data_IF_827824135812
#
_entry.id   IF_827824135812
#
_cell.length_a   1.000
_cell.length_b   1.000
_cell.length_c   1.000
_cell.angle_alpha   90.00
_cell.angle_beta   90.00
_cell.angle_gamma   90.00
#
_symmetry.space_group_name_H-M   'P 1'
#
loop_
_entity.id
_entity.type
_entity.pdbx_description
1 polymer ?
#
# COMPACT_ATOMS: atom_id res chain seq x y z
N UNK A 1 -33.92 -38.42 1.05
CA UNK A 1 -33.87 -36.87 1.23
C UNK A 1 -32.74 -36.65 -0.37
N UNK A 2 -33.67 -36.22 -1.05
CA UNK A 2 -33.80 -35.67 -2.65
C UNK A 2 -33.05 -34.77 -2.57
N UNK A 3 -31.73 -34.00 -3.09
CA UNK A 3 -31.54 -32.90 -3.28
C UNK A 3 -31.88 -32.44 -4.66
N UNK A 4 -32.38 -31.01 -5.06
CA UNK A 4 -32.97 -30.60 -6.07
C UNK A 4 -31.52 -29.80 -6.82
N UNK A 5 -31.53 -29.50 -8.07
CA UNK A 5 -30.58 -28.86 -8.93
C UNK A 5 -30.84 -27.28 -8.75
N UNK A 6 -29.34 -26.64 -8.99
CA UNK A 6 -29.89 -25.31 -8.31
C UNK A 6 -30.08 -24.61 -10.01
N UNK A 7 -30.83 -23.61 -9.65
CA UNK A 7 -31.64 -23.42 -11.19
C UNK A 7 -31.17 -21.89 -11.18
N UNK A 8 -31.42 -21.22 -12.31
CA UNK A 8 -31.12 -19.02 -12.43
C UNK A 8 -31.86 -18.64 -11.51
N UNK A 9 -32.80 -18.51 -10.92
CA UNK A 9 -33.78 -18.29 -10.00
C UNK A 9 -33.09 -17.86 -8.33
N UNK A 10 -32.40 -19.60 -7.89
CA UNK A 10 -31.63 -19.78 -7.08
C UNK A 10 -30.63 -18.49 -7.11
N UNK A 11 -29.71 -18.88 -8.20
CA UNK A 11 -28.74 -17.99 -8.91
C UNK A 11 -28.76 -16.61 -8.76
N UNK A 12 -29.78 -16.39 -9.25
CA UNK A 12 -29.96 -14.84 -8.95
C UNK A 12 -30.60 -14.69 -7.25
N UNK A 13 -30.97 -15.42 -6.97
CA UNK A 13 -31.19 -15.19 -4.96
C UNK A 13 -30.02 -15.20 -4.62
N UNK A 14 -28.85 -15.86 -4.46
CA UNK A 14 -27.36 -15.99 -4.43
C UNK A 14 -26.91 -14.84 -4.95
N UNK A 15 -26.95 -13.91 -6.41
CA UNK A 15 -26.07 -12.87 -6.59
C UNK A 15 -26.79 -11.58 -6.00
N UNK A 16 -27.96 -11.55 -5.49
CA UNK A 16 -29.01 -10.81 -4.96
C UNK A 16 -28.45 -10.69 -3.49
N UNK A 17 -28.25 -11.75 -3.11
CA UNK A 17 -27.70 -11.90 -1.45
C UNK A 17 -26.37 -11.32 -1.38
N UNK A 18 -25.29 -12.03 -2.53
CA UNK A 18 -24.21 -11.34 -1.90
C UNK A 18 -23.79 -9.61 -2.52
N UNK A 19 -24.84 -9.39 -3.33
CA UNK A 19 -25.19 -7.87 -3.81
C UNK A 19 -25.80 -7.52 -2.23
N UNK A 20 -26.88 -7.65 -2.02
CA UNK A 20 -27.28 -6.95 -0.55
C UNK A 20 -26.04 -6.85 0.41
N UNK A 21 -25.28 -8.24 0.21
CA UNK A 21 -24.27 -8.21 1.32
C UNK A 21 -23.05 -7.37 1.17
N UNK A 22 -22.78 -6.69 -0.19
CA UNK A 22 -21.76 -6.11 -0.07
C UNK A 22 -22.11 -4.96 0.53
N UNK A 23 -23.18 -4.24 1.29
CA UNK A 23 -23.11 -2.91 2.04
C UNK A 23 -23.54 -3.59 3.82
N UNK A 24 -23.33 -4.89 3.80
CA UNK A 24 -23.76 -5.48 5.24
C UNK A 24 -22.74 -6.81 5.49
N UNK A 25 -21.88 -7.24 4.91
CA UNK A 25 -20.33 -7.37 5.45
C UNK A 25 -20.03 -6.55 6.75
N UNK A 26 -20.57 -6.70 7.60
CA UNK A 26 -20.29 -5.90 8.83
C UNK A 26 -19.24 -6.76 8.62
N UNK A 27 -17.84 -6.34 8.88
CA UNK A 27 -16.87 -6.46 10.02
C UNK A 27 -16.88 -6.14 10.77
N UNK A 28 -16.35 -7.20 11.63
CA UNK A 28 -17.18 -6.89 12.96
C UNK A 28 -16.39 -5.58 13.65
N UNK A 29 -17.51 -5.18 14.18
CA UNK A 29 -17.40 -3.55 14.87
C UNK A 29 -16.06 -2.65 15.81
N UNK A 30 -15.07 -4.21 16.06
CA UNK A 30 -13.53 -4.00 16.41
C UNK A 30 -12.88 -5.38 15.63
N UNK A 31 -12.19 -5.52 14.92
CA UNK A 31 -11.17 -6.69 14.79
C UNK A 31 -11.18 -6.99 15.90
N UNK A 32 -11.00 -8.66 16.47
CA UNK A 32 -9.91 -9.20 17.28
C UNK A 32 -8.92 -8.30 17.66
N UNK A 33 -8.53 -7.32 19.18
CA UNK A 33 -7.67 -6.86 19.26
C UNK A 33 -6.24 -6.70 19.00
N UNK A 34 -6.29 -8.40 18.03
CA UNK A 34 -4.65 -8.92 17.76
C UNK A 34 -4.78 -9.18 16.56
N UNK A 35 -5.54 -8.65 15.58
CA UNK A 35 -5.81 -9.12 14.39
C UNK A 35 -4.38 -8.58 13.25
N UNK A 36 -3.27 -9.40 13.08
CA UNK A 36 -2.06 -8.71 12.40
C UNK A 36 -2.46 -9.04 10.90
N UNK A 37 -2.16 -7.76 10.07
CA UNK A 37 -2.02 -7.68 8.87
C UNK A 37 -0.57 -8.07 8.20
N UNK A 38 -0.25 -9.24 7.72
CA UNK A 38 1.01 -9.11 6.98
C UNK A 38 1.13 -8.14 6.14
N UNK A 39 2.39 -7.47 6.25
CA UNK A 39 2.81 -5.98 5.38
C UNK A 39 4.19 -6.09 5.17
N UNK A 40 4.98 -5.58 4.12
CA UNK A 40 6.00 -5.34 3.89
C UNK A 40 6.54 -3.79 4.40
N UNK A 41 7.30 -3.83 4.79
CA UNK A 41 8.35 -2.80 5.20
C UNK A 41 9.67 -2.43 4.16
N UNK A 42 9.59 -1.54 3.42
CA UNK A 42 10.28 -1.26 2.43
C UNK A 42 11.17 0.41 3.28
N UNK A 43 12.61 -1.12 3.28
CA UNK A 43 13.49 -0.49 4.23
C UNK A 43 14.10 0.87 2.92
N UNK A 44 14.55 2.35 3.76
CA UNK A 44 15.32 3.31 3.07
C UNK A 44 17.01 2.97 3.76
N UNK A 45 17.72 3.77 2.81
CA UNK A 45 19.15 3.77 2.20
C UNK A 45 20.18 3.84 3.86
N UNK A 46 19.35 4.14 5.09
CA UNK A 46 19.62 4.31 6.19
C UNK A 46 19.36 3.46 7.05
N UNK A 47 18.42 2.58 7.28
CA UNK A 47 17.89 1.58 7.31
C UNK A 47 18.83 0.37 6.82
N UNK A 48 19.28 0.01 5.22
CA UNK A 48 19.52 -0.93 5.08
C UNK A 48 21.38 -0.48 5.45
N UNK A 49 21.83 0.27 5.04
CA UNK A 49 23.27 0.66 5.38
C UNK A 49 23.88 1.16 7.02
N UNK A 50 23.02 1.20 7.87
CA UNK A 50 23.73 1.86 9.15
C UNK A 50 22.75 0.19 10.13
N UNK A 51 21.91 -0.36 9.43
CA UNK A 51 21.40 -1.36 10.46
C UNK A 51 21.45 -2.52 9.70
N UNK A 52 21.84 -2.73 8.63
CA UNK A 52 22.06 -4.01 7.84
C UNK A 52 20.46 -4.71 7.63
N UNK A 53 19.64 -3.57 7.39
CA UNK A 53 17.88 -4.23 6.68
C UNK A 53 18.48 -4.65 5.69
N UNK A 54 17.07 -5.74 5.15
CA UNK A 54 17.11 -5.82 3.76
C UNK A 54 15.88 -4.87 3.32
N UNK A 55 16.10 -4.77 2.19
CA UNK A 55 15.56 -3.54 1.07
C UNK A 55 13.72 -3.97 1.60
N UNK A 56 13.50 -5.08 1.43
CA UNK A 56 12.33 -5.34 1.69
C UNK A 56 12.28 -6.53 2.80
N UNK A 57 11.52 -6.05 3.97
CA UNK A 57 11.15 -6.80 5.17
C UNK A 57 10.08 -7.16 5.54
N UNK A 58 9.53 -8.47 5.45
CA UNK A 58 7.76 -8.64 6.14
C UNK A 58 7.60 -8.38 7.18
N UNK A 59 6.76 -7.84 7.68
CA UNK A 59 6.27 -7.53 8.71
C UNK A 59 4.73 -7.56 9.10
N UNK A 60 4.38 -7.90 9.90
CA UNK A 60 2.94 -7.69 11.02
C UNK A 60 2.60 -6.51 11.70
N UNK A 61 1.46 -5.61 10.97
CA UNK A 61 0.80 -4.37 11.34
C UNK A 61 -0.62 -5.02 11.88
N UNK A 62 -0.69 -4.19 13.47
CA UNK A 62 -2.12 -4.35 13.89
C UNK A 62 -2.78 -3.51 13.10
N UNK A 63 -3.72 -4.54 12.88
CA UNK A 63 -4.80 -4.16 12.02
C UNK A 63 -6.11 -2.91 12.42
N UNK A 64 -5.62 -2.51 13.42
CA UNK A 64 -6.27 -1.34 14.41
C UNK A 64 -5.53 -0.44 14.03
N UNK A 65 -4.15 -0.12 14.27
CA UNK A 65 -3.46 0.75 13.48
C UNK A 65 -3.68 1.14 11.90
N UNK A 66 -4.04 0.10 10.89
CA UNK A 66 -4.18 0.45 9.89
C UNK A 66 -5.37 1.04 9.63
N UNK A 67 -6.34 0.66 10.32
CA UNK A 67 -8.05 1.55 10.45
C UNK A 67 -7.71 2.65 11.17
N UNK A 68 -7.10 3.31 12.10
CA UNK A 68 -7.40 4.34 12.71
C UNK A 68 -6.10 5.30 12.54
N UNK A 69 -4.82 5.33 11.92
CA UNK A 69 -4.26 6.36 11.38
C UNK A 69 -4.35 6.53 10.04
N UNK A 70 -4.19 7.85 9.19
CA UNK A 70 -4.23 7.81 8.07
C UNK A 70 -2.79 7.14 7.44
N UNK A 71 -3.58 6.59 5.74
CA UNK A 71 -2.52 5.84 5.69
C UNK A 71 -2.95 6.68 3.96
N UNK A 72 -1.66 6.76 3.13
CA UNK A 72 -1.44 7.55 1.89
C UNK A 72 -2.03 5.78 1.26
N UNK A 73 -2.47 6.67 -0.31
CA UNK A 73 -2.38 4.89 -0.91
C UNK A 73 -1.34 5.75 -2.63
N UNK A 74 -1.93 4.20 -3.59
CA UNK A 74 -0.96 4.45 -5.00
C UNK A 74 -1.19 4.43 -5.88
N UNK A 75 -1.28 5.42 -6.63
CA UNK A 75 -2.45 5.11 -8.02
C UNK A 75 -1.93 4.33 -9.01
N UNK A 76 -0.89 4.28 -8.66
CA UNK A 76 0.08 2.53 -9.64
C UNK A 76 -0.71 1.30 -8.95
N UNK A 77 -0.62 1.38 -7.89
CA UNK A 77 -0.97 -0.14 -6.83
C UNK A 77 -2.29 -0.31 -7.19
N UNK A 78 -3.37 0.69 -7.34
CA UNK A 78 -4.67 0.63 -7.93
C UNK A 78 -4.91 0.44 -9.31
N UNK A 79 -3.82 1.16 -10.48
CA UNK A 79 -4.14 0.48 -11.86
C UNK A 79 -3.64 -0.96 -12.22
N UNK A 80 -2.86 -1.42 -11.19
CA UNK A 80 -2.35 -3.19 -11.34
C UNK A 80 -3.30 -3.96 -10.65
N UNK A 81 -4.13 -3.11 -10.03
CA UNK A 81 -5.36 -4.08 -9.20
C UNK A 81 -4.71 -4.65 -7.98
N UNK A 82 -3.61 -4.26 -7.27
CA UNK A 82 -3.00 -4.58 -5.86
C UNK A 82 -3.22 -3.02 -5.25
N UNK A 83 -4.80 -2.80 -4.86
CA UNK A 83 -4.49 -1.39 -3.80
C UNK A 83 -3.98 -1.62 -2.76
N UNK A 84 -2.94 -0.42 -2.05
CA UNK A 84 -2.47 -0.70 -0.97
C UNK A 84 -2.70 0.31 -0.01
N UNK A 85 -2.23 0.13 1.11
CA UNK A 85 -1.86 1.58 2.20
C UNK A 85 -0.37 1.87 2.35
N UNK A 86 -0.05 2.98 2.56
CA UNK A 86 1.19 2.95 2.34
C UNK A 86 1.91 4.01 3.73
N UNK A 87 2.43 4.12 4.67
CA UNK A 87 2.28 4.75 5.63
C UNK A 87 4.13 4.64 5.93
N UNK A 88 4.68 6.12 6.09
CA UNK A 88 6.42 6.50 6.42
C UNK A 88 6.08 6.22 7.83
N UNK A 89 7.86 5.52 8.10
CA UNK A 89 7.96 5.66 9.53
C UNK A 89 9.03 6.07 9.96
N UNK A 90 8.62 6.32 11.39
CA UNK A 90 9.45 7.44 12.14
C UNK A 90 11.59 6.62 11.71
N UNK A 91 11.97 7.87 11.41
CA UNK A 91 13.67 7.50 11.18
C UNK A 91 14.15 6.84 12.43
N UNK A 92 15.49 6.19 12.55
CA UNK A 92 16.09 5.33 13.36
C UNK A 92 16.86 6.62 13.97
N UNK A 93 16.54 6.73 15.29
CA UNK A 93 18.00 8.01 16.34
C UNK A 93 19.30 7.57 15.05
N UNK A 94 20.04 6.79 15.51
CA UNK A 94 21.26 6.37 14.68
C UNK A 94 21.57 7.09 13.34
N UNK A 95 20.61 7.13 12.44
CA UNK A 95 21.16 7.89 11.18
C UNK A 95 20.22 9.07 11.19
N UNK A 96 19.22 9.29 12.13
CA UNK A 96 17.82 10.28 11.51
C UNK A 96 18.43 12.15 10.94
N UNK A 97 20.00 12.40 11.64
CA UNK A 97 20.59 13.19 11.03
C UNK A 97 21.44 13.43 9.72
N UNK A 98 21.59 12.24 8.80
CA UNK A 98 22.19 11.82 7.67
C UNK A 98 21.31 12.17 7.14
N UNK A 99 21.32 13.19 6.02
CA UNK A 99 20.60 13.34 5.23
C UNK A 99 19.97 12.19 3.86
N UNK A 100 21.24 11.64 3.23
CA UNK A 100 20.70 10.37 2.57
C UNK A 100 20.46 9.59 2.96
N UNK A 101 20.34 9.01 4.11
CA UNK A 101 19.65 8.34 4.70
C UNK A 101 18.34 7.97 4.39
N UNK A 102 17.25 9.14 4.51
CA UNK A 102 16.07 8.89 4.15
C UNK A 102 15.72 8.49 2.36
N UNK A 103 16.35 8.12 1.71
CA UNK A 103 16.02 7.59 0.56
C UNK A 103 15.78 6.44 0.28
N UNK A 104 14.56 6.43 -0.29
CA UNK A 104 13.61 5.09 -0.76
C UNK A 104 12.89 5.20 -1.80
N UNK A 105 13.79 5.32 -2.80
CA UNK A 105 13.67 5.54 -4.66
C UNK A 105 12.40 4.01 -4.96
N UNK A 106 12.12 2.99 -4.37
CA UNK A 106 10.43 2.40 -4.42
C UNK A 106 9.58 2.71 -3.81
N UNK A 107 10.06 3.38 -2.83
CA UNK A 107 8.65 3.92 -1.96
C UNK A 107 8.17 5.47 -2.72
N UNK A 108 9.33 6.30 -3.07
CA UNK A 108 9.20 7.05 -4.17
C UNK A 108 8.27 6.99 -5.65
N UNK A 109 8.57 5.79 -5.93
CA UNK A 109 7.78 5.44 -7.11
C UNK A 109 6.68 4.58 -7.47
N UNK A 110 6.50 4.13 -6.26
CA UNK A 110 4.83 3.96 -5.83
C UNK A 110 4.24 4.91 -5.47
N UNK A 111 4.62 6.20 -5.44
CA UNK A 111 3.71 7.26 -5.30
C UNK A 111 3.69 8.10 -6.43
N UNK A 112 4.15 7.52 -7.70
CA UNK A 112 4.03 8.56 -9.26
C UNK A 112 2.59 8.91 -9.17
N UNK A 113 2.64 10.08 -9.25
CA UNK A 113 0.77 10.41 -9.92
C UNK A 113 0.13 9.29 -11.65
N UNK A 114 -0.15 8.71 -11.73
CA UNK A 114 -0.59 8.81 -12.90
C UNK A 114 -1.69 9.33 -13.74
N UNK A 115 -2.32 10.48 -13.17
CA UNK A 115 -3.84 11.12 -13.79
C UNK A 115 -3.02 12.57 -14.29
N UNK A 116 -3.08 12.11 -16.07
CA UNK A 116 -2.40 13.07 -16.71
C UNK A 116 -3.41 14.79 -16.62
N UNK A 117 -4.09 14.94 -15.87
CA UNK A 117 -4.86 15.74 -15.56
C UNK A 117 -4.53 16.74 -14.44
N UNK A 118 -3.90 16.07 -13.84
CA UNK A 118 -3.44 16.62 -12.14
C UNK A 118 -2.27 17.97 -12.71
N UNK A 119 -2.60 18.67 -12.19
CA UNK A 119 -2.34 20.31 -12.39
C UNK A 119 -0.76 20.10 -11.19
N UNK A 120 0.36 20.65 -11.41
CA UNK A 120 1.21 20.71 -10.33
C UNK A 120 0.62 22.33 -9.23
N UNK A 121 0.74 22.07 -7.72
CA UNK A 121 0.30 22.78 -6.82
C UNK A 121 1.27 22.52 -5.71
N UNK A 122 2.50 23.41 -5.41
CA UNK A 122 3.48 23.64 -4.98
C UNK A 122 3.06 23.56 -3.19
N UNK A 123 1.98 24.81 -3.44
CA UNK A 123 1.31 25.07 -2.12
C UNK A 123 0.93 23.73 -1.10
N UNK A 124 0.20 23.00 -2.14
CA UNK A 124 -0.61 21.35 -1.77
C UNK A 124 0.56 20.35 -1.60
N UNK A 125 1.91 20.36 -2.00
CA UNK A 125 3.00 19.95 -2.23
C UNK A 125 2.80 18.39 -3.31
N UNK A 126 1.85 18.78 -4.06
CA UNK A 126 1.24 18.50 -5.56
C UNK A 126 2.60 18.47 -6.85
N UNK A 127 3.02 18.21 -7.45
CA UNK A 127 3.82 18.16 -8.66
C UNK A 127 3.52 17.47 -10.12
N UNK A 128 2.04 16.98 -9.97
CA UNK A 128 1.64 16.42 -11.27
C UNK A 128 1.67 15.19 -12.01
N UNK A 129 1.20 15.20 -13.23
CA UNK A 129 1.21 13.47 -13.58
C UNK A 129 3.14 13.14 -13.61
N UNK A 130 3.39 12.25 -13.69
CA UNK A 130 4.52 11.54 -13.69
C UNK A 130 5.75 11.89 -12.77
N UNK A 131 4.96 12.72 -11.40
CA UNK A 131 5.69 12.66 -10.25
C UNK A 131 5.10 12.69 -9.19
N UNK A 132 6.12 11.90 -8.18
CA UNK A 132 5.19 11.76 -6.64
C UNK A 132 5.17 13.18 -6.11
N UNK A 133 4.35 13.03 -5.21
CA UNK A 133 3.81 14.10 -4.49
C UNK A 133 5.13 14.12 -3.51
N UNK A 134 5.73 15.62 -3.37
CA UNK A 134 7.01 16.25 -1.89
C UNK A 134 7.00 15.48 -1.28
N UNK A 135 5.77 15.02 -0.29
CA UNK A 135 5.89 14.16 0.98
C UNK A 135 6.61 13.05 0.34
N UNK A 136 6.28 12.37 -1.03
CA UNK A 136 7.39 10.96 -1.62
C UNK A 136 8.60 10.94 -2.06
N UNK A 137 8.78 12.27 -1.83
CA UNK A 137 10.45 12.70 -2.61
C UNK A 137 11.37 12.96 -1.62
N UNK A 138 11.22 14.10 -0.97
CA UNK A 138 11.81 14.61 0.66
C UNK A 138 11.96 13.69 1.70
N UNK A 139 13.16 12.98 1.92
CA UNK A 139 13.25 12.65 3.34
C UNK A 139 11.97 11.31 3.83
N UNK A 140 12.06 10.75 2.58
CA UNK A 140 10.20 9.44 2.84
C UNK A 140 11.04 8.45 3.93
N UNK A 141 12.07 8.45 4.26
CA UNK A 141 12.10 7.32 5.13
C UNK A 141 12.04 5.85 5.14
N UNK A 142 12.04 5.32 5.71
CA UNK A 142 11.21 4.00 5.22
C UNK A 142 9.63 3.68 5.47
N UNK A 143 9.35 2.96 4.56
CA UNK A 143 7.88 2.95 4.78
C UNK A 143 6.86 1.65 4.88
N UNK A 144 6.19 1.23 5.54
CA UNK A 144 5.17 0.68 5.56
C UNK A 144 4.20 0.28 4.69
N UNK A 145 3.98 -0.79 3.95
CA UNK A 145 2.93 -1.00 2.92
C UNK A 145 1.81 -2.12 3.11
N UNK A 146 0.97 -1.89 3.33
CA UNK A 146 -0.10 -3.50 3.50
C UNK A 146 -1.63 -3.04 2.94
N UNK A 147 -2.05 -4.14 2.16
CA UNK A 147 -3.22 -4.26 0.97
C UNK A 147 -4.45 -4.03 1.93
N UNK A 148 -4.95 -3.21 1.13
CA UNK A 148 -6.68 -2.65 0.95
C UNK A 148 -7.37 -3.90 1.90
N UNK A 149 -7.79 -4.79 0.56
CA UNK A 149 -8.03 -6.11 0.55
C UNK A 149 -7.82 -6.49 1.79
N UNK A 150 -6.92 -6.67 2.71
CA UNK A 150 -6.98 -7.13 3.96
C UNK A 150 -5.51 -8.99 3.74
N UNK A 151 -5.52 -8.94 2.51
CA UNK A 151 -4.93 -10.32 1.91
C UNK A 151 -3.25 -10.12 2.65
N UNK A 152 -2.61 -11.34 2.95
CA UNK A 152 -1.12 -11.02 2.97
C UNK A 152 -0.44 -10.46 1.76
N UNK A 153 0.67 -9.45 1.90
CA UNK A 153 1.84 -9.03 1.47
C UNK A 153 2.97 -9.47 1.67
N UNK A 154 3.50 -10.47 0.68
CA UNK A 154 4.68 -10.87 0.37
C UNK A 154 5.91 -10.09 0.04
N UNK A 155 7.23 -10.57 0.40
CA UNK A 155 8.32 -9.71 0.13
C UNK A 155 8.48 -9.73 -1.86
N UNK A 156 8.59 -11.17 -1.97
CA UNK A 156 8.17 -11.58 -3.59
C UNK A 156 7.59 -10.95 -4.61
N UNK A 157 6.37 -9.99 -3.92
CA UNK A 157 5.01 -9.67 -4.83
C UNK A 157 5.96 -8.18 -4.84
N UNK A 158 6.11 -7.47 -3.73
CA UNK A 158 7.06 -6.25 -4.04
C UNK A 158 8.37 -6.35 -4.87
N UNK A 159 9.24 -7.34 -4.43
CA UNK A 159 10.35 -7.08 -5.79
C UNK A 159 9.82 -6.67 -7.04
N UNK A 160 8.59 -8.17 -7.42
CA UNK A 160 8.23 -7.55 -8.72
C UNK A 160 7.54 -6.19 -9.40
N UNK A 161 6.84 -5.46 -8.19
CA UNK A 161 5.86 -4.62 -8.70
C UNK A 161 7.24 -3.36 -8.72
N UNK A 162 8.21 -3.25 -7.75
CA UNK A 162 9.23 -2.04 -7.02
C UNK A 162 9.89 -2.64 -9.00
N UNK A 163 10.40 -3.45 -9.40
CA UNK A 163 11.06 -3.40 -10.82
C UNK A 163 9.30 -3.35 -12.00
N UNK A 164 8.48 -3.64 -12.07
CA UNK A 164 7.84 -2.83 -12.76
C UNK A 164 7.08 -1.23 -12.86
N UNK A 165 6.94 -0.64 -11.91
CA UNK A 165 6.90 0.60 -11.30
C UNK A 165 8.53 1.54 -11.92
N UNK A 166 9.78 0.94 -11.53
CA UNK A 166 10.75 1.72 -12.07
C UNK A 166 11.03 1.12 -13.57
N UNK A 167 10.15 0.12 -14.15
CA UNK A 167 10.81 -0.15 -15.22
C UNK A 167 9.97 0.70 -16.34
N UNK A 168 8.65 0.79 -16.64
CA UNK A 168 7.82 0.57 -17.52
C UNK A 168 6.64 1.80 -17.21
N UNK A 169 6.91 2.69 -15.89
CA UNK A 169 6.09 4.18 -15.86
C UNK A 169 6.54 5.54 -15.80
N UNK A 170 8.65 5.35 -16.11
CA UNK A 170 9.16 6.65 -16.11
C UNK A 170 8.67 7.37 -17.38
N UNK A 171 7.60 8.91 -17.38
CA UNK A 171 8.08 9.57 -18.27
C UNK A 171 9.22 10.27 -18.24
N UNK A 172 10.29 9.12 -19.35
CA UNK A 172 11.82 9.61 -19.81
C UNK A 172 12.82 9.54 -19.41
#
# INVERSE_FOLDING_TARGET
>A
MKYRDVDLKDFRHIADYFISCRWRLSLPLYPPTDTKLKGVKINCSGDEHNLGKPLFEEIEVSLMDVLTVEYDTSDIANLIGLPVFTKPCLPDLSWANVSDAYINQDATYLHLCLDPKTKSNDHAGILGWGYAPFRWQNRVGSVIVVRQDQKPCHDGMWKHYASIAARKLRPF
#
